data_IF_231603797880
#
_entry.id   IF_231603797880
#
_cell.length_a   1.000
_cell.length_b   1.000
_cell.length_c   1.000
_cell.angle_alpha   90.00
_cell.angle_beta   90.00
_cell.angle_gamma   90.00
#
_symmetry.space_group_name_H-M   'P 1'
#
loop_
_entity.id
_entity.type
_entity.pdbx_description
1 polymer ?
#
# COMPACT_ATOMS: atom_id res chain seq x y z
N UNK A 1 23.11 -15.73 -16.87
CA UNK A 1 22.67 -15.13 -15.96
C UNK A 1 21.79 -15.46 -15.16
N UNK A 2 22.02 -15.15 -13.87
CA UNK A 2 21.06 -14.89 -12.77
C UNK A 2 19.46 -14.70 -12.74
N UNK A 3 18.63 -15.34 -13.32
CA UNK A 3 17.34 -15.78 -13.41
C UNK A 3 16.56 -14.45 -12.45
N UNK A 4 16.87 -13.94 -11.27
CA UNK A 4 16.65 -13.10 -10.31
C UNK A 4 17.43 -12.22 -9.38
N UNK A 5 17.61 -11.10 -9.54
CA UNK A 5 18.34 -9.90 -8.86
C UNK A 5 17.50 -9.18 -7.63
N UNK A 6 18.64 -9.22 -6.92
CA UNK A 6 18.48 -8.18 -5.62
C UNK A 6 19.28 -7.06 -5.55
N UNK A 7 19.32 -5.54 -6.19
CA UNK A 7 20.04 -5.01 -6.21
C UNK A 7 20.09 -3.91 -5.44
N UNK A 8 20.75 -2.71 -4.62
CA UNK A 8 20.29 -1.26 -3.78
C UNK A 8 20.37 -0.32 -4.20
N UNK A 9 20.59 0.53 -3.87
CA UNK A 9 21.27 1.68 -4.09
C UNK A 9 20.41 3.21 -2.86
N UNK A 10 21.58 4.30 -2.87
CA UNK A 10 20.61 5.21 -1.96
C UNK A 10 20.81 6.19 -2.88
N UNK A 11 19.33 7.10 -2.21
CA UNK A 11 18.85 8.52 -2.32
C UNK A 11 18.80 9.46 -1.40
N UNK A 12 19.78 10.43 -1.30
CA UNK A 12 20.20 11.19 -0.03
C UNK A 12 18.80 12.13 -0.33
N UNK A 13 18.07 12.46 -1.68
CA UNK A 13 16.86 13.06 -1.56
C UNK A 13 15.50 12.46 -0.66
N UNK A 14 15.90 11.65 -0.65
CA UNK A 14 14.55 10.67 0.01
C UNK A 14 14.92 10.18 1.48
N UNK A 15 15.14 11.17 1.97
CA UNK A 15 15.52 10.94 3.96
C UNK A 15 16.76 9.87 3.97
N UNK A 16 17.64 9.82 2.91
CA UNK A 16 18.87 9.09 3.09
C UNK A 16 18.34 7.43 2.58
N UNK A 17 17.14 7.15 2.38
CA UNK A 17 16.68 5.85 1.95
C UNK A 17 17.86 4.97 1.14
N UNK A 18 17.76 3.45 1.34
CA UNK A 18 17.71 2.35 0.71
C UNK A 18 16.89 2.22 -0.67
N UNK A 19 17.00 2.53 -1.89
CA UNK A 19 16.14 2.03 -2.29
C UNK A 19 16.40 0.29 -3.24
N UNK A 20 15.58 -0.70 -3.09
CA UNK A 20 15.80 -1.88 -3.05
C UNK A 20 15.48 -2.85 -4.50
N UNK A 21 15.50 -3.16 -5.46
CA UNK A 21 15.04 -3.33 -6.63
C UNK A 21 15.37 -4.86 -6.52
N UNK A 22 14.00 -5.56 -6.73
CA UNK A 22 13.79 -7.13 -7.03
C UNK A 22 13.12 -7.45 -8.47
N UNK A 23 14.25 -8.01 -9.18
CA UNK A 23 14.01 -8.56 -11.08
C UNK A 23 14.04 -9.71 -11.43
N UNK A 24 13.35 -10.33 -11.95
CA UNK A 24 13.96 -11.19 -13.39
C UNK A 24 13.42 -10.86 -14.37
N UNK A 25 12.99 -11.79 -15.29
CA UNK A 25 12.64 -11.77 -16.56
C UNK A 25 10.84 -11.66 -17.08
N UNK A 26 10.23 -11.36 -15.87
CA UNK A 26 8.40 -11.10 -16.03
C UNK A 26 8.31 -10.01 -15.21
N UNK A 27 9.06 -9.70 -14.05
CA UNK A 27 8.88 -8.38 -13.11
C UNK A 27 10.12 -7.72 -12.37
N UNK A 28 10.18 -6.53 -12.29
CA UNK A 28 11.09 -5.41 -11.83
C UNK A 28 9.88 -4.96 -10.83
N UNK A 29 10.48 -4.71 -9.90
CA UNK A 29 9.98 -3.98 -8.60
C UNK A 29 11.32 -3.37 -7.66
N UNK A 30 10.88 -1.54 -7.28
CA UNK A 30 12.00 -1.09 -7.06
C UNK A 30 10.98 -0.75 -5.40
N UNK A 31 11.02 -0.93 -4.41
CA UNK A 31 11.01 -0.06 -2.85
C UNK A 31 11.97 0.86 -2.27
N UNK A 32 11.26 1.94 -1.77
CA UNK A 32 12.03 3.02 -0.92
C UNK A 32 11.93 2.22 0.50
N UNK A 33 12.80 2.48 1.22
CA UNK A 33 12.96 2.60 2.83
C UNK A 33 12.05 3.56 3.82
N UNK A 34 11.80 5.01 3.27
CA UNK A 34 11.33 5.36 3.38
C UNK A 34 9.72 5.04 2.86
N UNK A 35 8.91 5.04 3.89
CA UNK A 35 7.35 4.89 3.56
C UNK A 35 6.81 3.70 2.96
N UNK A 36 7.86 2.71 2.69
CA UNK A 36 7.84 1.72 1.97
C UNK A 36 7.52 1.78 0.62
N UNK A 37 7.38 3.46 0.16
CA UNK A 37 7.47 3.82 -1.51
C UNK A 37 7.40 2.27 -2.63
N UNK A 38 7.07 2.22 -3.37
CA UNK A 38 6.88 1.05 -4.37
C UNK A 38 7.11 2.45 -5.30
N UNK A 39 8.04 2.78 -5.58
CA UNK A 39 8.72 3.85 -6.94
C UNK A 39 8.18 3.09 -8.00
N UNK A 40 8.59 1.74 -8.09
CA UNK A 40 8.05 1.09 -9.90
C UNK A 40 7.26 -0.65 -9.61
N UNK A 41 6.42 -0.78 -10.20
CA UNK A 41 6.24 -2.64 -10.62
C UNK A 41 6.63 -2.12 -11.69
N UNK A 42 7.10 -2.84 -12.98
CA UNK A 42 7.25 -2.95 -14.16
C UNK A 42 7.61 -4.57 -14.36
N UNK A 43 6.57 -4.25 -15.82
CA UNK A 43 6.28 -5.57 -16.56
C UNK A 43 6.37 -6.00 -17.83
N UNK A 44 6.51 -6.56 -18.76
CA UNK A 44 6.38 -6.37 -20.55
C UNK A 44 5.25 -6.89 -20.60
N UNK A 45 4.95 -5.50 -21.67
CA UNK A 45 4.01 -5.55 -22.63
C UNK A 45 3.97 -7.03 -22.99
N UNK A 46 2.61 -6.87 -24.63
CA UNK A 46 2.68 -7.66 -25.55
C UNK A 46 3.77 -8.21 -26.48
N UNK A 47 4.94 -6.53 -26.83
CA UNK A 47 6.03 -6.56 -27.63
C UNK A 47 7.37 -7.09 -26.22
N UNK A 48 6.96 -7.10 -25.30
CA UNK A 48 8.39 -7.55 -24.49
C UNK A 48 8.49 -6.13 -23.97
N UNK A 49 8.15 -5.05 -24.09
CA UNK A 49 8.79 -3.56 -23.47
C UNK A 49 8.36 -3.59 -22.11
N UNK A 50 9.05 -3.64 -20.86
CA UNK A 50 9.03 -3.01 -19.42
C UNK A 50 8.28 -2.22 -19.46
N UNK A 51 7.65 -1.55 -18.96
CA UNK A 51 7.02 -0.09 -18.21
C UNK A 51 6.54 -0.31 -16.89
N UNK A 52 6.39 0.90 -16.00
CA UNK A 52 5.33 0.31 -14.36
C UNK A 52 4.29 0.73 -14.67
N UNK A 53 3.94 -0.25 -13.93
CA UNK A 53 1.80 -0.51 -13.99
C UNK A 53 1.56 0.03 -12.96
N UNK A 54 2.08 0.89 -12.04
CA UNK A 54 1.68 1.67 -10.94
C UNK A 54 2.25 3.29 -11.22
N UNK A 55 1.25 3.99 -10.88
CA UNK A 55 1.51 5.72 -10.74
C UNK A 55 2.73 5.78 -9.66
N UNK A 56 3.68 6.81 -10.45
CA UNK A 56 5.23 7.35 -9.52
C UNK A 56 5.33 8.55 -9.44
N UNK A 57 6.39 9.21 -8.96
CA UNK A 57 6.65 10.67 -8.87
C UNK A 57 7.91 10.80 -9.79
N UNK A 58 8.41 9.55 -10.49
CA UNK A 58 9.41 9.73 -10.54
C UNK A 58 10.50 9.64 -9.84
N UNK A 59 11.58 10.33 -10.41
CA UNK A 59 12.63 10.67 -9.29
C UNK A 59 12.32 11.93 -9.01
N UNK A 60 12.01 12.82 -8.67
CA UNK A 60 11.12 13.88 -7.79
C UNK A 60 10.81 13.60 -6.18
N UNK A 61 12.08 13.51 -5.49
CA UNK A 61 11.79 12.73 -4.22
C UNK A 61 11.21 13.97 -3.51
N UNK A 62 10.99 14.94 -3.34
CA UNK A 62 10.47 16.12 -2.56
C UNK A 62 8.66 16.09 -2.86
N UNK A 63 8.19 15.37 -3.94
CA UNK A 63 6.70 14.79 -3.84
C UNK A 63 6.30 13.80 -3.19
N UNK A 64 7.22 12.90 -3.27
CA UNK A 64 7.24 11.70 -1.90
C UNK A 64 7.59 12.36 -0.87
N UNK A 65 8.22 12.73 -0.47
CA UNK A 65 8.31 13.47 1.37
C UNK A 65 6.71 14.54 1.43
N UNK A 66 6.29 14.47 0.29
CA UNK A 66 5.00 15.93 0.46
C UNK A 66 3.90 15.16 0.25
N UNK A 67 3.86 13.89 0.13
CA UNK A 67 2.35 12.98 -0.88
C UNK A 67 1.80 13.09 0.56
N UNK A 68 0.24 13.65 0.05
CA UNK A 68 -0.70 13.34 0.77
C UNK A 68 -1.80 12.54 0.48
N UNK A 69 -1.75 11.66 -0.88
CA UNK A 69 -2.57 11.30 -1.43
C UNK A 69 -2.13 9.65 -0.92
N UNK A 70 -1.35 9.30 -0.18
CA UNK A 70 -0.57 8.25 -0.30
C UNK A 70 0.12 6.88 -1.39
N UNK A 71 0.10 7.75 -2.36
CA UNK A 71 1.22 6.98 -3.91
C UNK A 71 1.84 6.19 -3.78
N UNK A 72 1.30 4.56 -3.97
CA UNK A 72 2.15 3.95 -3.78
C UNK A 72 3.33 3.15 -2.63
N UNK A 73 2.63 3.88 -1.50
CA UNK A 73 3.14 3.59 0.44
C UNK A 73 2.44 2.72 0.82
N UNK A 74 2.25 2.30 2.33
CA UNK A 74 2.50 1.25 2.76
C UNK A 74 1.31 2.59 4.18
N UNK A 75 0.30 2.32 3.76
CA UNK A 75 -1.29 2.74 4.79
C UNK A 75 -0.55 2.08 6.74
N UNK A 76 -0.67 2.46 7.31
CA UNK A 76 -0.50 2.02 9.49
C UNK A 76 -0.57 2.93 9.93
N UNK A 77 -0.39 2.71 11.54
CA UNK A 77 -1.52 1.63 12.07
C UNK A 77 -2.42 1.07 11.72
N UNK A 78 -3.37 1.96 11.54
CA UNK A 78 -4.77 1.66 11.05
C UNK A 78 -4.73 2.18 9.83
N UNK A 79 -5.20 1.26 8.37
CA UNK A 79 -5.03 1.97 7.34
C UNK A 79 -6.88 2.36 7.22
N UNK A 80 -7.16 3.18 6.27
CA UNK A 80 -8.77 3.63 5.91
C UNK A 80 -8.68 4.42 7.53
N UNK A 81 -10.16 4.83 7.23
CA UNK A 81 -10.87 5.68 8.74
C UNK A 81 -11.03 5.13 9.99
N UNK A 82 -10.68 5.63 10.79
CA UNK A 82 -11.29 5.83 12.28
C UNK A 82 -11.91 7.20 12.92
N UNK A 83 -13.74 6.64 12.66
CA UNK A 83 -14.50 7.95 12.80
C UNK A 83 -14.43 8.71 14.34
N UNK A 84 -13.85 9.56 14.09
CA UNK A 84 -13.67 10.89 15.49
C UNK A 84 -12.07 11.02 16.18
N UNK A 85 -11.26 9.78 15.12
CA UNK A 85 -10.18 9.11 15.89
C UNK A 85 -9.90 8.75 17.03
N UNK A 86 -11.16 8.09 17.84
CA UNK A 86 -11.62 7.62 18.47
C UNK A 86 -12.03 5.72 18.38
N UNK A 87 -10.95 4.92 19.48
CA UNK A 87 -11.26 3.71 19.78
C UNK A 87 -11.41 3.59 21.54
N UNK A 88 -12.02 2.40 21.65
CA UNK A 88 -12.01 1.81 23.39
C UNK A 88 -11.55 0.57 23.11
N UNK A 89 -10.62 -0.01 24.02
CA UNK A 89 -10.19 -1.44 24.21
C UNK A 89 -9.85 -1.52 25.16
N UNK A 90 -10.61 -2.95 25.67
CA UNK A 90 -10.59 -3.55 27.10
C UNK A 90 -11.45 -2.08 27.62
N UNK A 91 -12.58 -1.60 27.55
CA UNK A 91 -12.87 -0.43 28.38
C UNK A 91 -12.18 0.70 28.45
N UNK A 92 -10.99 0.68 27.90
CA UNK A 92 -10.30 2.70 28.13
C UNK A 92 -10.50 2.71 26.55
N UNK A 93 -10.37 4.55 26.92
CA UNK A 93 -10.64 5.05 25.68
C UNK A 93 -9.17 5.71 25.02
N UNK A 94 -9.24 5.47 23.44
CA UNK A 94 -8.02 6.19 23.01
C UNK A 94 -8.56 7.43 21.89
N UNK A 95 -7.87 8.58 21.66
CA UNK A 95 -7.83 9.09 20.75
C UNK A 95 -6.48 9.49 20.04
N UNK A 96 -6.36 8.77 18.92
CA UNK A 96 -5.59 8.87 17.35
C UNK A 96 -5.93 10.57 16.83
N UNK A 97 -4.54 10.89 16.67
CA UNK A 97 -4.59 12.40 15.72
C UNK A 97 -5.67 11.91 14.42
N UNK A 98 -6.16 13.46 14.71
CA UNK A 98 -7.15 13.57 13.61
C UNK A 98 -6.11 14.47 12.36
N UNK A 99 -6.44 13.98 11.41
CA UNK A 99 -5.58 14.36 10.01
C UNK A 99 -6.57 14.27 8.75
N UNK A 100 -7.46 14.35 8.90
CA UNK A 100 -9.11 13.87 7.62
C UNK A 100 -10.19 14.76 8.04
N UNK A 101 -10.35 15.68 7.88
CA UNK A 101 -11.92 16.39 8.45
C UNK A 101 -11.43 15.83 9.82
N UNK A 102 -12.57 15.35 10.61
CA UNK A 102 -12.92 15.33 11.94
C UNK A 102 -11.78 13.35 12.05
N UNK A 103 -11.62 12.87 11.13
CA UNK A 103 -11.26 11.68 11.09
C UNK A 103 -9.88 11.44 11.44
N UNK A 104 -9.38 10.47 11.84
CA UNK A 104 -8.12 9.89 11.67
C UNK A 104 -7.83 8.74 10.47
N UNK A 105 -7.07 9.17 9.71
CA UNK A 105 -7.22 8.36 8.36
C UNK A 105 -5.59 7.78 7.90
N UNK A 106 -5.24 6.72 7.58
CA UNK A 106 -4.28 5.64 7.64
C UNK A 106 -2.93 5.92 8.51
N UNK A 107 -3.63 6.10 9.83
CA UNK A 107 -2.72 6.12 10.98
C UNK A 107 -2.21 7.45 11.43
N UNK A 108 -2.48 8.47 11.05
CA UNK A 108 -2.37 10.06 11.49
C UNK A 108 -1.61 10.95 10.24
N UNK A 109 -0.90 11.88 11.33
CA UNK A 109 -0.35 13.05 9.96
C UNK A 109 1.28 12.04 10.06
N UNK A 110 1.50 11.36 10.95
CA UNK A 110 2.62 10.85 10.43
C UNK A 110 2.85 9.59 10.93
N UNK A 111 1.70 8.74 10.19
CA UNK A 111 1.70 7.38 9.89
C UNK A 111 2.45 6.82 8.92
N UNK A 112 2.59 5.40 8.68
CA UNK A 112 3.82 4.76 8.42
C UNK A 112 4.26 4.86 6.95
N UNK A 113 3.83 5.60 5.73
CA UNK A 113 4.20 6.14 4.99
C UNK A 113 5.09 7.69 5.31
N UNK A 114 5.31 7.66 6.53
CA UNK A 114 6.12 8.86 6.47
C UNK A 114 7.55 8.79 7.61
N UNK A 115 7.39 7.51 8.03
CA UNK A 115 8.76 6.71 8.82
C UNK A 115 9.53 5.95 7.77
N UNK A 116 11.22 6.25 8.29
CA UNK A 116 12.28 5.54 7.68
C UNK A 116 11.68 3.84 8.00
N UNK A 117 11.70 2.78 7.02
CA UNK A 117 11.80 1.35 7.98
C UNK A 117 13.57 1.07 7.94
N UNK A 118 13.96 -0.04 8.16
CA UNK A 118 14.82 -0.48 7.58
C UNK A 118 14.66 -1.73 7.21
N UNK A 119 15.58 -1.40 5.49
CA UNK A 119 15.76 -3.17 5.50
C UNK A 119 16.82 -4.31 5.71
N UNK A 120 16.70 -5.11 6.49
CA UNK A 120 16.73 -6.09 7.50
C UNK A 120 17.70 -7.36 6.35
N UNK A 121 16.79 -7.44 5.70
CA UNK A 121 17.40 -9.17 4.88
C UNK A 121 17.19 -9.01 3.87
N UNK A 122 17.62 -9.64 2.41
CA UNK A 122 17.38 -9.78 1.16
C UNK A 122 17.25 -11.10 1.12
N UNK A 123 17.11 -12.17 0.05
CA UNK A 123 17.39 -13.30 0.02
C UNK A 123 16.95 -13.54 -1.39
N UNK A 124 17.66 -14.49 -1.64
CA UNK A 124 17.38 -15.41 -3.30
C UNK A 124 17.31 -16.94 -2.96
N UNK A 125 16.09 -17.61 -3.75
CA UNK A 125 15.91 -19.38 -3.90
C UNK A 125 16.44 -19.46 -4.75
N UNK A 126 17.83 -19.46 -5.27
CA UNK A 126 17.90 -19.94 -6.77
C UNK A 126 17.90 -19.17 -7.57
N UNK A 127 17.00 -19.74 -8.53
CA UNK A 127 16.34 -19.27 -9.64
C UNK A 127 15.29 -19.22 -9.78
N UNK A 128 14.47 -19.21 -7.99
CA UNK A 128 13.07 -19.80 -7.90
C UNK A 128 12.29 -17.99 -7.38
N UNK A 129 12.67 -17.39 -6.81
CA UNK A 129 12.35 -16.25 -6.18
C UNK A 129 13.33 -15.31 -5.83
N UNK A 130 12.62 -14.21 -5.52
CA UNK A 130 14.02 -12.86 -4.96
C UNK A 130 12.77 -12.42 -3.81
N UNK A 131 13.35 -12.05 -2.66
CA UNK A 131 12.50 -11.38 -1.63
C UNK A 131 13.55 -9.66 -0.80
N UNK A 132 12.66 -8.93 -0.19
CA UNK A 132 13.66 -7.68 0.70
C UNK A 132 12.46 -8.12 1.70
N UNK A 133 13.00 -7.81 2.48
CA UNK A 133 12.96 -7.73 4.35
C UNK A 133 12.90 -6.01 4.95
N UNK A 134 11.49 -5.59 5.57
CA UNK A 134 11.89 -4.24 6.08
C UNK A 134 10.62 -4.49 7.25
N UNK A 135 11.41 -3.58 8.15
CA UNK A 135 11.49 -3.65 9.72
C UNK A 135 11.00 -1.95 10.05
N UNK A 136 10.08 -2.10 11.14
CA UNK A 136 10.22 -0.62 11.80
C UNK A 136 9.38 -1.03 13.23
N UNK A 137 9.94 -0.24 14.35
CA UNK A 137 8.95 0.04 15.22
C UNK A 137 8.15 1.19 15.35
N UNK A 138 6.86 1.13 15.43
CA UNK A 138 5.97 2.23 16.12
C UNK A 138 5.88 2.20 17.75
N UNK A 139 6.07 3.42 18.59
CA UNK A 139 6.21 3.30 19.86
C UNK A 139 5.03 3.12 20.34
N UNK A 140 4.60 2.82 21.81
CA UNK A 140 3.26 3.57 22.53
C UNK A 140 3.35 4.98 22.24
N UNK A 141 1.87 4.95 21.85
CA UNK A 141 1.25 6.64 21.47
C UNK A 141 1.56 7.15 20.74
N UNK A 142 2.47 6.21 19.57
CA UNK A 142 2.74 6.78 18.65
C UNK A 142 1.61 7.29 17.73
N UNK A 143 1.22 8.49 17.19
CA UNK A 143 -0.15 8.84 16.48
C UNK A 143 -1.29 8.50 17.41
N UNK A 144 -1.12 8.52 18.86
CA UNK A 144 -2.04 7.78 19.82
C UNK A 144 -2.34 6.71 19.74
N UNK A 145 -1.84 5.70 19.36
CA UNK A 145 -1.90 4.35 19.31
C UNK A 145 -1.41 3.59 20.12
N UNK A 146 -2.16 2.71 21.26
CA UNK A 146 -1.26 1.97 21.91
C UNK A 146 -0.68 0.76 22.02
N UNK A 147 0.58 0.77 22.56
CA UNK A 147 1.37 -0.63 22.70
C UNK A 147 2.58 0.33 21.51
N UNK A 148 3.31 -0.66 21.92
CA UNK A 148 4.67 -0.52 20.74
C UNK A 148 4.30 -1.66 19.77
N UNK A 149 4.62 -1.50 18.77
CA UNK A 149 4.15 -2.55 17.63
C UNK A 149 5.69 -2.59 16.60
N UNK A 150 6.03 -4.04 16.71
CA UNK A 150 7.21 -4.39 15.76
C UNK A 150 6.37 -4.88 14.58
N UNK A 151 7.01 -4.13 13.26
CA UNK A 151 6.38 -4.71 12.13
C UNK A 151 7.27 -4.98 11.11
N UNK A 152 7.08 -6.36 10.47
CA UNK A 152 8.44 -6.47 9.31
C UNK A 152 7.15 -6.89 7.95
N UNK A 153 7.04 -6.35 6.89
CA UNK A 153 7.16 -6.45 5.65
C UNK A 153 7.83 -7.06 4.42
N UNK A 154 7.69 -8.01 4.34
CA UNK A 154 8.49 -9.35 3.09
C UNK A 154 7.88 -8.72 1.57
N UNK A 155 8.71 -8.06 0.66
CA UNK A 155 8.25 -8.20 -0.66
C UNK A 155 8.93 -9.68 -1.25
N UNK A 156 8.19 -10.24 -1.99
CA UNK A 156 8.86 -11.23 -2.81
C UNK A 156 8.23 -11.36 -4.40
N UNK A 157 8.76 -11.46 -5.35
CA UNK A 157 8.64 -11.94 -6.34
C UNK A 157 9.13 -13.13 -6.98
N UNK A 158 8.06 -14.00 -7.53
CA UNK A 158 8.13 -15.73 -7.95
C UNK A 158 7.62 -15.73 -9.06
N UNK A 159 8.12 -15.93 -10.78
CA UNK A 159 7.87 -15.81 -11.87
C UNK A 159 7.44 -14.37 -11.90
N UNK A 160 5.50 -14.20 -12.67
CA UNK A 160 5.13 -13.29 -12.95
C UNK A 160 4.21 -12.78 -11.34
N UNK A 161 4.39 -13.20 -10.21
CA UNK A 161 3.66 -12.99 -8.64
C UNK A 161 4.56 -11.96 -8.58
N UNK A 162 3.70 -10.97 -7.92
CA UNK A 162 4.66 -10.39 -6.78
C UNK A 162 3.78 -9.89 -5.34
N UNK A 163 4.44 -10.57 -4.31
CA UNK A 163 3.48 -10.75 -3.09
C UNK A 163 4.38 -9.72 -2.05
N UNK A 164 3.11 -9.54 -1.07
CA UNK A 164 3.19 -8.48 0.25
C UNK A 164 2.95 -9.61 1.52
N UNK A 165 4.26 -9.64 2.37
CA UNK A 165 3.03 -10.26 3.42
C UNK A 165 3.72 -9.20 4.80
N UNK A 166 2.95 -9.32 5.77
CA UNK A 166 2.96 -8.16 7.02
C UNK A 166 2.78 -8.93 8.08
N UNK A 167 3.85 -9.14 8.79
CA UNK A 167 3.90 -9.61 10.10
C UNK A 167 3.82 -8.11 11.09
N UNK A 168 3.20 -8.86 12.68
CA UNK A 168 2.87 -7.38 13.38
C UNK A 168 3.02 -8.17 14.92
N UNK A 169 3.78 -7.44 15.53
CA UNK A 169 3.75 -8.19 17.36
C UNK A 169 3.52 -6.67 17.99
N UNK A 170 2.82 -6.67 18.96
CA UNK A 170 2.80 -5.50 20.30
C UNK A 170 2.92 -5.98 21.73
N UNK A 171 3.12 -5.28 22.20
CA UNK A 171 3.06 -5.55 23.81
C UNK A 171 1.75 -5.19 24.60
N UNK A 172 1.23 -4.45 23.98
CA UNK A 172 -0.57 -4.07 24.60
C UNK A 172 -1.47 -4.44 23.28
N UNK A 173 -2.54 -4.80 23.75
CA UNK A 173 -3.78 -4.70 22.91
C UNK A 173 -3.85 -3.40 22.13
N UNK A 174 -4.19 -3.47 20.88
CA UNK A 174 -4.25 -2.53 19.87
C UNK A 174 -4.68 -2.92 18.83
N UNK A 175 -4.96 -1.69 17.78
CA UNK A 175 -5.44 -1.99 16.43
C UNK A 175 -4.19 -2.11 15.56
N UNK A 176 -4.68 -3.07 14.58
CA UNK A 176 -3.66 -3.01 13.44
C UNK A 176 -4.52 -3.24 12.28
N UNK A 177 -4.30 -2.71 11.11
CA UNK A 177 -4.87 -2.61 9.81
C UNK A 177 -3.78 -2.14 8.94
N UNK A 178 -2.72 -3.11 7.83
CA UNK A 178 -1.84 -2.68 7.16
C UNK A 178 -2.08 -2.84 5.82
N UNK A 179 -1.90 -1.72 4.53
CA UNK A 179 -2.16 -2.05 3.29
C UNK A 179 -1.07 -1.36 2.65
N UNK A 180 -1.09 -1.73 1.33
CA UNK A 180 0.08 -0.64 0.34
C UNK A 180 -1.26 0.10 -0.40
N UNK A 181 -1.14 1.14 -0.37
CA UNK A 181 -1.98 2.03 -1.60
C UNK A 181 -1.17 2.49 -2.96
N UNK A 182 -1.34 0.96 -3.42
CA UNK A 182 -0.51 0.95 -5.14
C UNK A 182 -1.79 1.55 -5.90
N UNK A 183 -1.77 2.35 -6.52
CA UNK A 183 -2.50 3.08 -7.94
C UNK A 183 -2.20 2.27 -8.99
N UNK A 184 -2.80 1.74 -9.67
CA UNK A 184 -2.59 0.88 -10.69
C UNK A 184 -2.86 1.75 -12.08
N UNK A 185 -1.64 2.09 -12.90
CA UNK A 185 -2.83 2.60 -14.60
C UNK A 185 -1.87 1.48 -15.22
N UNK A 186 -2.27 0.36 -16.10
CA UNK A 186 -1.90 -0.60 -17.20
C UNK A 186 -1.18 0.37 -18.14
N UNK A 187 -1.68 1.11 -18.65
CA UNK A 187 -1.52 1.82 -19.77
C UNK A 187 0.05 2.30 -19.87
N UNK A 188 0.64 2.72 -20.81
CA UNK A 188 1.87 2.88 -20.74
C UNK A 188 1.77 4.51 -20.79
N UNK A 189 0.78 5.38 -21.16
CA UNK A 189 0.58 6.66 -21.08
C UNK A 189 -0.28 6.81 -20.01
N UNK A 190 1.02 7.19 -18.71
CA UNK A 190 -0.24 7.70 -17.02
C UNK A 190 -0.78 8.96 -16.72
N UNK A 191 -1.00 9.52 -18.19
CA UNK A 191 -1.60 10.88 -18.34
C UNK A 191 -3.25 10.68 -18.76
N UNK A 192 -3.93 9.58 -19.22
CA UNK A 192 -5.03 8.66 -19.86
C UNK A 192 -5.51 7.95 -18.13
N UNK A 193 -6.19 8.72 -18.03
CA UNK A 193 -7.84 7.73 -17.37
C UNK A 193 -7.45 6.55 -17.78
N UNK A 194 -7.87 5.59 -16.12
CA UNK A 194 -8.17 3.99 -16.33
C UNK A 194 -9.82 3.41 -16.86
N UNK A 195 -10.49 4.35 -17.74
CA UNK A 195 -11.82 4.21 -17.89
C UNK A 195 -12.03 2.63 -18.97
N UNK A 196 -10.57 3.02 -19.59
CA UNK A 196 -11.12 1.55 -20.42
C UNK A 196 -10.47 0.75 -19.78
N UNK A 197 -9.97 0.10 -18.49
CA UNK A 197 -9.84 -1.11 -17.86
C UNK A 197 -10.56 -1.49 -17.17
N UNK A 198 -10.48 -3.18 -17.82
CA UNK A 198 -11.62 -4.15 -16.49
C UNK A 198 -11.41 -4.02 -15.96
N UNK A 199 -12.72 -4.46 -14.60
CA UNK A 199 -12.08 -4.78 -13.34
C UNK A 199 -13.47 -5.46 -13.19
N UNK A 200 -12.48 -6.65 -12.48
CA UNK A 200 -13.31 -7.91 -12.67
C UNK A 200 -13.32 -8.44 -10.90
N UNK A 201 -13.93 -8.64 -9.94
CA UNK A 201 -14.16 -9.10 -8.97
C UNK A 201 -15.14 -10.04 -8.15
N UNK A 202 -14.85 -11.47 -8.47
CA UNK A 202 -16.03 -12.18 -8.78
C UNK A 202 -16.63 -12.59 -7.23
N UNK A 203 -15.69 -12.27 -6.02
CA UNK A 203 -15.96 -12.92 -4.90
C UNK A 203 -16.33 -11.61 -4.10
N UNK A 204 -16.86 -10.37 -4.40
CA UNK A 204 -17.00 -9.27 -4.08
C UNK A 204 -18.75 -9.11 -4.21
N UNK A 205 -19.30 -10.07 -3.54
CA UNK A 205 -20.94 -9.91 -3.69
C UNK A 205 -21.29 -8.70 -3.08
N UNK A 206 -20.68 -7.96 -1.70
CA UNK A 206 -21.10 -6.89 -0.88
C UNK A 206 -20.12 -6.02 -0.79
N UNK A 207 -20.29 -4.58 -0.67
CA UNK A 207 -19.78 -3.49 -0.32
C UNK A 207 -20.33 -2.55 1.07
N UNK A 208 -19.05 -1.95 1.57
CA UNK A 208 -19.89 -1.01 2.75
C UNK A 208 -20.16 0.56 1.93
N UNK A 209 -21.21 0.74 2.21
CA UNK A 209 -21.61 2.72 2.18
C UNK A 209 -21.02 3.52 3.02
N UNK A 210 -20.71 4.48 2.53
CA UNK A 210 -19.99 5.72 2.96
C UNK A 210 -20.99 6.63 3.38
N UNK A 211 -20.72 7.83 4.73
CA UNK A 211 -21.47 8.73 4.39
C UNK A 211 -20.20 9.80 4.31
N UNK A 212 -20.73 11.01 4.47
CA UNK A 212 -19.82 12.51 3.68
C UNK A 212 -18.91 12.34 5.00
N UNK A 213 -17.44 11.88 4.36
CA UNK A 213 -16.38 11.64 5.42
C UNK A 213 -15.74 10.63 4.84
N UNK A 214 -16.91 9.47 4.79
CA UNK A 214 -15.74 8.09 4.34
C UNK A 214 -16.20 7.17 5.29
N UNK A 215 -16.67 7.53 6.45
CA UNK A 215 -16.80 6.44 7.31
C UNK A 215 -17.68 5.51 6.76
N UNK A 216 -17.57 4.33 7.01
CA UNK A 216 -18.99 2.73 6.88
C UNK A 216 -20.18 3.30 7.85
N UNK A 217 -21.29 3.58 6.83
CA UNK A 217 -22.25 3.28 7.42
C UNK A 217 -22.79 2.43 8.71
N UNK A 218 -23.76 2.48 9.97
CA UNK A 218 -23.84 1.35 10.49
C UNK A 218 -24.41 0.75 9.98
N UNK A 219 -24.30 -0.79 9.79
CA UNK A 219 -25.55 -1.50 9.41
C UNK A 219 -24.48 -2.78 9.05
N UNK A 220 -25.42 -3.49 8.29
CA UNK A 220 -24.71 -4.61 7.49
C UNK A 220 -24.01 -4.05 5.99
N UNK A 221 -23.39 -4.74 5.25
CA UNK A 221 -22.85 -4.05 4.08
C UNK A 221 -23.72 -4.69 3.12
N UNK A 222 -24.34 -4.02 1.97
CA UNK A 222 -24.74 -3.77 1.31
C UNK A 222 -24.81 -4.76 -0.21
N UNK A 223 -25.65 -5.80 -0.45
CA UNK A 223 -25.19 -6.44 -2.05
C UNK A 223 -24.97 -5.12 -3.46
N UNK A 224 -23.97 -6.15 -3.71
CA UNK A 224 -23.19 -5.34 -5.07
C UNK A 224 -24.38 -5.22 -6.41
N UNK A 225 -25.30 -6.40 -6.31
CA UNK A 225 -26.23 -6.80 -7.45
C UNK A 225 -27.09 -5.73 -7.75
N UNK A 226 -27.40 -5.28 -9.00
CA UNK A 226 -27.87 -3.88 -9.69
C UNK A 226 -28.05 -2.51 -9.77
N UNK A 227 -26.50 -2.47 -9.02
CA UNK A 227 -26.03 -1.67 -8.27
C UNK A 227 -24.57 -1.32 -9.35
N UNK A 228 -23.77 -0.19 -9.32
CA UNK A 228 -22.99 0.45 -10.25
C UNK A 228 -21.62 -0.05 -9.58
N UNK A 229 -21.77 -0.65 -8.14
CA UNK A 229 -20.13 -1.39 -7.67
C UNK A 229 -20.36 -2.95 -7.90
N UNK A 230 -21.73 -3.71 -8.85
CA UNK A 230 -21.50 -4.71 -9.68
C UNK A 230 -20.37 -4.86 -9.95
N UNK A 231 -18.94 -5.72 -10.29
CA UNK A 231 -18.25 -6.27 -10.51
C UNK A 231 -17.74 -7.47 -10.65
N UNK A 232 -18.79 -8.35 -10.34
CA UNK A 232 -18.53 -10.00 -10.36
C UNK A 232 -18.48 -10.61 -11.47
N UNK A 233 -18.81 -9.64 -12.70
CA UNK A 233 -18.15 -9.99 -14.04
C UNK A 233 -17.64 -8.99 -14.49
N UNK A 234 -16.70 -8.95 -15.36
CA UNK A 234 -15.58 -8.07 -16.14
C UNK A 234 -16.73 -6.87 -16.20
N UNK A 235 -15.70 -5.49 -16.11
CA UNK A 235 -16.53 -4.14 -17.07
C UNK A 235 -15.74 -3.40 -17.28
N UNK A 236 -15.67 -2.40 -18.09
CA UNK A 236 -15.13 -1.57 -17.63
C UNK A 236 -15.28 -0.56 -16.72
N UNK A 237 -14.32 0.24 -16.19
CA UNK A 237 -14.23 1.17 -15.49
C UNK A 237 -15.23 2.31 -16.12
N UNK A 238 -15.20 2.81 -16.79
CA UNK A 238 -15.84 3.96 -17.53
C UNK A 238 -17.50 3.80 -18.02
N UNK A 239 -17.77 2.28 -17.49
CA UNK A 239 -19.17 2.30 -18.11
C UNK A 239 -20.19 2.55 -16.83
N UNK A 240 -19.46 2.59 -15.70
CA UNK A 240 -20.05 2.43 -14.02
C UNK A 240 -19.41 3.52 -13.75
N UNK A 241 -18.58 4.40 -13.61
CA UNK A 241 -17.98 5.33 -12.88
C UNK A 241 -18.06 6.73 -13.63
N UNK A 242 -18.75 6.77 -15.00
CA UNK A 242 -19.21 8.39 -15.43
C UNK A 242 -20.53 9.20 -15.03
#
# INVERSE_FOLDING_TARGET
>A
MEKYSVDSNFVAGLKNSELVTLSNDQIRVTIAEYGLYIISIETPDRDGKFSPINLNYGRDWSKYLNDDVYLCCIAGRYANRIAYGRMTIDGKEYQTTINNGEHCNHGGVNGFNKKLWKHSDSYRDGESSASATFTMRSADGDEGFPGNLDVTVVFTITGNKFSMEYYATTDAPTVVNLTHHVYFNLDDDHSQTIYKHLLCMPSADKFLKVENGGIPVKGEACDVEGTVFDFTSPKALGDVLS
#
